data_IF_093269124782
#
_entry.id   IF_093269124782
#
_cell.length_a   1.000
_cell.length_b   1.000
_cell.length_c   1.000
_cell.angle_alpha   90.00
_cell.angle_beta   90.00
_cell.angle_gamma   90.00
#
_symmetry.space_group_name_H-M   'P 1'
#
loop_
_entity.id
_entity.type
_entity.pdbx_description
1 polymer ?
#
# COMPACT_ATOMS: atom_id res chain seq x y z
N UNK A 1 2.06 -22.48 -4.58
CA UNK A 1 2.84 -21.13 -3.98
C UNK A 1 3.65 -21.13 -4.94
N UNK A 2 3.71 -19.76 -5.37
CA UNK A 2 4.69 -18.81 -6.09
C UNK A 2 5.47 -18.13 -5.49
N UNK A 3 6.81 -17.90 -5.69
CA UNK A 3 7.66 -17.70 -5.56
C UNK A 3 7.31 -15.95 -5.18
N UNK A 4 6.26 -15.41 -5.21
CA UNK A 4 5.25 -14.05 -5.15
C UNK A 4 5.25 -14.32 -4.03
N UNK A 5 4.24 -15.38 -3.35
CA UNK A 5 3.92 -15.73 -1.88
C UNK A 5 4.78 -15.61 -1.26
N UNK A 6 5.65 -16.38 -0.99
CA UNK A 6 7.30 -16.20 -0.67
C UNK A 6 8.06 -14.90 -0.08
N UNK A 7 7.57 -13.61 -1.07
CA UNK A 7 8.25 -12.49 -1.08
C UNK A 7 7.16 -12.12 0.07
N UNK A 8 5.94 -11.85 -0.73
CA UNK A 8 4.65 -11.36 0.41
C UNK A 8 4.98 -11.62 1.82
N UNK A 9 4.87 -12.74 2.00
CA UNK A 9 4.68 -13.85 3.23
C UNK A 9 6.23 -12.97 4.24
N UNK A 10 7.47 -13.23 3.31
CA UNK A 10 8.66 -12.45 4.29
C UNK A 10 8.45 -11.18 4.39
N UNK A 11 7.81 -9.92 3.34
CA UNK A 11 7.30 -8.73 3.99
C UNK A 11 6.45 -8.20 4.68
N UNK A 12 5.50 -9.41 4.99
CA UNK A 12 4.80 -9.20 5.83
C UNK A 12 4.85 -9.55 7.55
N UNK A 13 5.80 -10.87 7.60
CA UNK A 13 6.72 -10.65 8.40
C UNK A 13 7.44 -10.11 8.89
N UNK A 14 8.58 -9.97 8.40
CA UNK A 14 9.66 -8.70 8.22
C UNK A 14 8.77 -6.78 8.89
N UNK A 15 7.84 -6.61 8.21
CA UNK A 15 6.85 -5.62 8.67
C UNK A 15 6.42 -5.97 10.52
N UNK A 16 5.93 -6.98 10.25
CA UNK A 16 5.38 -7.25 12.22
C UNK A 16 6.45 -6.89 12.47
N UNK A 17 8.14 -7.70 12.22
CA UNK A 17 8.90 -7.71 13.42
C UNK A 17 9.70 -6.31 13.48
N UNK A 18 9.42 -5.40 12.42
CA UNK A 18 9.65 -4.13 12.21
C UNK A 18 8.55 -3.23 13.28
N UNK A 19 7.36 -3.58 12.86
CA UNK A 19 6.17 -3.27 13.96
C UNK A 19 6.34 -3.21 15.96
N UNK A 20 6.81 -4.21 15.39
CA UNK A 20 6.76 -4.97 17.07
C UNK A 20 8.19 -3.96 17.77
N UNK A 21 9.48 -3.46 17.11
CA UNK A 21 10.18 -2.66 17.63
C UNK A 21 10.22 -1.25 17.41
N UNK A 22 8.95 -0.81 16.82
CA UNK A 22 8.44 0.71 16.00
C UNK A 22 7.58 1.00 17.73
N UNK A 23 6.56 -0.01 17.77
CA UNK A 23 5.49 0.11 18.33
C UNK A 23 4.28 0.33 17.94
N UNK A 24 3.07 0.20 19.08
CA UNK A 24 1.66 0.34 18.16
C UNK A 24 1.47 1.75 17.85
N UNK A 25 2.03 3.07 19.01
CA UNK A 25 1.72 4.42 18.37
C UNK A 25 2.44 4.98 16.73
N UNK A 26 3.53 4.12 16.94
CA UNK A 26 4.43 5.09 15.44
C UNK A 26 4.02 3.96 14.01
N UNK A 27 3.48 3.10 14.54
CA UNK A 27 2.66 2.44 13.11
C UNK A 27 1.20 2.58 12.78
N UNK A 28 0.82 2.67 13.95
CA UNK A 28 -0.87 3.03 14.01
C UNK A 28 -0.69 4.97 13.18
N UNK A 29 -0.09 5.71 13.45
CA UNK A 29 -0.13 6.73 12.68
C UNK A 29 0.82 6.57 11.12
N UNK A 30 1.66 5.50 11.08
CA UNK A 30 1.79 5.21 9.44
C UNK A 30 0.81 4.31 8.74
N UNK A 31 0.12 3.57 9.77
CA UNK A 31 -1.31 3.09 9.05
C UNK A 31 -2.33 4.46 8.51
N UNK A 32 -2.80 5.28 9.22
CA UNK A 32 -3.25 6.45 9.61
C UNK A 32 -2.80 7.27 7.95
N UNK A 33 -1.78 7.30 7.73
CA UNK A 33 -1.12 8.12 6.62
C UNK A 33 -1.21 7.65 5.53
N UNK A 34 -0.86 6.32 6.08
CA UNK A 34 -1.07 5.37 4.23
C UNK A 34 -2.70 5.57 4.03
N UNK A 35 -3.88 5.18 5.34
CA UNK A 35 -5.02 5.03 4.29
C UNK A 35 -5.39 6.51 4.06
N UNK A 36 -5.03 7.54 4.53
CA UNK A 36 -5.38 9.12 3.91
C UNK A 36 -4.60 9.14 2.61
N UNK A 37 -3.73 8.83 2.86
CA UNK A 37 -2.18 9.22 1.41
C UNK A 37 -2.88 8.29 0.26
N UNK A 38 -3.66 7.43 0.09
CA UNK A 38 -4.31 6.27 -0.67
C UNK A 38 -5.20 7.18 -1.54
N UNK A 39 -6.13 7.31 -0.41
CA UNK A 39 -7.36 8.30 -1.71
C UNK A 39 -6.64 9.73 -2.24
N UNK A 40 -5.87 10.06 -1.68
CA UNK A 40 -5.53 11.69 -1.67
C UNK A 40 -4.19 11.36 -3.16
N UNK A 41 -3.68 10.66 -3.12
CA UNK A 41 -2.91 10.06 -4.17
C UNK A 41 -3.87 9.65 -5.41
N UNK A 42 -4.65 8.94 -5.36
CA UNK A 42 -5.72 8.68 -6.71
C UNK A 42 -5.69 9.58 -7.16
N UNK A 43 -6.57 10.48 -6.29
CA UNK A 43 -7.19 11.85 -7.00
C UNK A 43 -6.16 12.94 -7.27
N UNK A 44 -4.37 13.31 -7.09
CA UNK A 44 -4.05 13.91 -7.55
C UNK A 44 -2.65 13.53 -8.52
N UNK A 45 -2.57 11.99 -8.84
CA UNK A 45 -1.50 11.35 -9.99
C UNK A 45 -1.18 12.40 -10.96
N UNK A 46 -2.43 12.57 -11.62
CA UNK A 46 -2.65 13.27 -12.69
C UNK A 46 -1.94 14.03 -12.84
N UNK A 47 -1.45 15.06 -11.66
CA UNK A 47 -0.87 16.52 -12.17
C UNK A 47 0.85 15.97 -11.85
N UNK A 48 0.51 15.04 -10.85
CA UNK A 48 2.41 14.26 -11.27
C UNK A 48 2.97 13.87 -12.85
N UNK A 49 2.01 13.12 -13.21
CA UNK A 49 1.85 12.49 -14.29
C UNK A 49 2.43 13.43 -15.62
N UNK A 50 1.36 14.42 -15.49
CA UNK A 50 2.18 15.54 -16.03
C UNK A 50 3.05 15.77 -16.58
N UNK A 51 3.89 16.09 -15.14
CA UNK A 51 4.95 16.59 -15.30
C UNK A 51 6.19 15.32 -15.40
N UNK A 52 5.58 14.16 -15.47
CA UNK A 52 6.68 12.87 -15.94
C UNK A 52 6.28 13.04 -17.21
N UNK A 53 5.53 13.38 -18.41
CA UNK A 53 5.43 13.31 -19.70
C UNK A 53 6.72 13.23 -20.30
N UNK A 54 7.96 13.61 -19.90
CA UNK A 54 8.71 13.45 -20.49
C UNK A 54 9.66 11.84 -20.59
N UNK A 55 8.46 11.02 -20.09
CA UNK A 55 9.03 9.49 -19.69
C UNK A 55 8.32 8.91 -20.71
N UNK A 56 8.75 7.85 -21.36
CA UNK A 56 7.97 7.18 -22.73
C UNK A 56 6.67 6.17 -22.04
N UNK A 57 6.09 6.82 -22.45
CA UNK A 57 4.83 5.79 -22.10
C UNK A 57 3.14 6.65 -21.45
N UNK A 58 2.71 6.53 -21.94
CA UNK A 58 1.11 6.89 -20.49
C UNK A 58 0.78 5.74 -19.44
N UNK A 59 1.55 4.62 -19.71
CA UNK A 59 1.70 3.71 -18.45
C UNK A 59 2.59 4.25 -17.71
N UNK A 60 3.56 4.46 -18.22
CA UNK A 60 5.25 4.51 -17.24
C UNK A 60 4.46 5.82 -16.36
N UNK A 61 4.21 7.11 -17.04
CA UNK A 61 3.91 8.55 -16.69
C UNK A 61 2.94 8.26 -15.16
N UNK A 62 2.05 7.32 -15.75
CA UNK A 62 0.59 7.07 -14.31
C UNK A 62 0.83 6.24 -13.40
N UNK A 63 1.74 5.31 -13.74
CA UNK A 63 2.44 4.51 -12.70
C UNK A 63 3.00 5.03 -11.54
N UNK A 64 4.44 5.84 -12.00
CA UNK A 64 4.80 6.39 -11.57
C UNK A 64 4.27 7.70 -10.69
N UNK A 65 3.91 8.26 -11.32
CA UNK A 65 3.56 9.62 -11.01
C UNK A 65 2.62 9.06 -9.63
N UNK A 66 1.80 8.22 -9.66
CA UNK A 66 1.07 7.89 -8.71
C UNK A 66 1.91 7.48 -7.42
N UNK A 67 2.84 6.32 -7.07
CA UNK A 67 3.70 6.44 -6.68
C UNK A 67 4.73 7.64 -6.04
N UNK A 68 5.22 8.41 -6.98
CA UNK A 68 5.80 9.67 -6.83
C UNK A 68 4.78 10.47 -5.38
N UNK A 69 3.59 10.58 -6.13
CA UNK A 69 2.49 10.87 -5.26
C UNK A 69 2.17 11.10 -4.03
N UNK A 70 2.31 9.15 -3.94
CA UNK A 70 1.82 8.21 -2.75
C UNK A 70 3.08 9.06 -1.70
N UNK A 71 4.38 8.70 -1.97
CA UNK A 71 5.33 9.75 -1.42
C UNK A 71 5.15 10.72 -0.59
N UNK A 72 5.35 11.69 -1.64
CA UNK A 72 5.17 13.08 -1.65
C UNK A 72 4.28 13.47 -0.48
N UNK A 73 2.74 12.69 -0.51
CA UNK A 73 1.82 12.81 0.37
C UNK A 73 1.67 12.30 1.77
N UNK A 74 2.34 10.96 1.42
CA UNK A 74 2.80 10.17 2.84
C UNK A 74 3.87 10.73 3.65
N UNK A 75 4.43 11.99 2.91
CA UNK A 75 6.04 12.63 3.75
C UNK A 75 5.81 13.60 4.23
N UNK A 76 4.49 14.60 3.38
CA UNK A 76 3.60 15.90 3.98
C UNK A 76 2.94 15.58 5.26
N UNK A 77 1.77 14.10 5.19
CA UNK A 77 0.89 14.00 6.05
C UNK A 77 1.70 13.36 7.14
N UNK A 78 3.64 12.21 7.33
CA UNK A 78 4.07 11.87 8.31
C UNK A 78 4.68 12.86 9.02
N UNK A 79 4.93 14.38 8.45
CA UNK A 79 5.50 15.76 8.83
C UNK A 79 4.50 16.34 9.34
N UNK A 80 3.53 16.08 9.47
CA UNK A 80 2.33 16.53 10.02
C UNK A 80 2.17 16.05 11.50
N UNK A 81 1.94 14.44 11.29
CA UNK A 81 1.82 13.75 12.20
C UNK A 81 2.80 13.38 12.81
N UNK A 82 4.23 14.15 13.17
CA UNK A 82 5.08 14.04 13.82
C UNK A 82 5.14 14.49 15.37
N UNK A 83 4.17 15.61 14.94
CA UNK A 83 4.19 16.03 16.81
C UNK A 83 2.75 15.58 17.44
N UNK A 84 1.50 15.54 16.95
CA UNK A 84 1.24 14.53 17.91
C UNK A 84 1.47 13.36 18.39
N UNK A 85 2.01 12.43 17.23
CA UNK A 85 2.59 11.32 17.42
C UNK A 85 3.85 11.39 18.70
N UNK A 86 4.20 12.49 18.87
CA UNK A 86 5.61 12.02 19.80
C UNK A 86 4.52 12.82 21.75
N UNK A 87 3.57 13.54 21.59
CA UNK A 87 2.64 13.74 22.79
C UNK A 87 2.14 12.27 22.91
N UNK A 88 1.58 11.38 22.37
CA UNK A 88 0.70 10.18 22.30
C UNK A 88 1.62 9.22 22.83
N UNK A 89 3.00 9.03 22.17
CA UNK A 89 4.08 8.28 22.71
C UNK A 89 4.67 8.68 23.87
N UNK A 90 4.27 9.64 24.28
CA UNK A 90 5.02 9.99 25.96
C UNK A 90 4.08 9.96 26.94
N UNK A 91 2.54 9.61 26.44
CA UNK A 91 1.63 9.26 27.46
C UNK A 91 1.23 7.76 27.67
N UNK A 92 1.67 7.04 26.48
CA UNK A 92 1.54 5.54 26.68
C UNK A 92 2.65 4.67 27.43
N UNK A 93 2.36 4.34 27.80
CA UNK A 93 3.34 3.12 28.87
C UNK A 93 4.08 1.89 27.92
N UNK A 94 4.93 2.12 27.94
CA UNK A 94 5.80 0.93 26.77
C UNK A 94 6.09 -0.52 27.66
N UNK A 95 4.85 -1.27 27.15
CA UNK A 95 4.64 -2.52 27.72
C UNK A 95 5.01 -3.73 26.59
N UNK A 96 4.56 -4.74 26.84
CA UNK A 96 4.20 -6.11 26.10
C UNK A 96 3.46 -5.92 24.73
N UNK A 97 2.64 -5.74 24.97
CA UNK A 97 1.09 -5.32 24.33
C UNK A 97 1.31 -4.22 23.26
N UNK A 98 2.03 -3.39 23.71
CA UNK A 98 2.35 -2.14 22.88
C UNK A 98 3.48 -2.54 21.71
N UNK A 99 4.52 -3.67 21.88
CA UNK A 99 4.53 -4.61 20.98
C UNK A 99 3.78 -5.03 19.94
N UNK A 100 3.43 -6.21 20.70
CA UNK A 100 2.51 -6.85 19.75
C UNK A 100 1.63 -6.37 18.84
N UNK A 101 0.97 -5.03 19.36
CA UNK A 101 0.08 -3.99 18.67
C UNK A 101 0.72 -3.59 17.28
N UNK A 102 1.91 -2.50 17.93
CA UNK A 102 3.12 -2.15 17.08
C UNK A 102 3.45 -3.57 15.66
N UNK A 103 3.08 -4.78 16.18
CA UNK A 103 3.79 -5.58 15.16
C UNK A 103 2.53 -5.86 14.27
N UNK A 104 1.30 -6.28 14.76
CA UNK A 104 0.00 -6.43 13.97
C UNK A 104 -0.20 -5.24 13.06
N UNK A 105 -0.22 -3.77 13.55
CA UNK A 105 0.10 -2.80 12.90
C UNK A 105 0.84 -2.88 11.52
N UNK A 106 2.09 -3.26 11.77
CA UNK A 106 3.26 -3.76 10.83
C UNK A 106 3.07 -4.34 10.13
N UNK A 107 2.62 -5.43 10.08
CA UNK A 107 1.62 -5.94 9.24
C UNK A 107 0.68 -5.84 8.04
N UNK A 108 -0.21 -5.10 9.04
CA UNK A 108 -1.46 -4.58 8.22
C UNK A 108 -0.99 -3.39 7.37
N UNK A 109 -0.10 -2.27 8.08
CA UNK A 109 0.57 -1.54 6.78
C UNK A 109 1.05 -2.22 5.59
N UNK A 110 1.63 -3.10 5.55
CA UNK A 110 2.31 -3.90 4.31
C UNK A 110 1.69 -4.32 3.70
N UNK A 111 0.23 -5.15 4.22
CA UNK A 111 -0.42 -5.65 3.62
C UNK A 111 -0.85 -5.29 2.96
N UNK A 112 -1.45 -3.57 3.14
CA UNK A 112 -2.24 -2.65 2.39
C UNK A 112 -1.57 -1.76 1.74
N UNK A 113 -0.19 -1.98 2.02
CA UNK A 113 0.52 -1.71 0.87
C UNK A 113 1.07 -2.50 -0.65
N UNK A 114 1.18 -3.56 0.21
CA UNK A 114 1.15 -4.94 -0.81
C UNK A 114 -0.17 -4.63 -1.88
N UNK A 115 -1.64 -4.76 -1.03
CA UNK A 115 -2.46 -4.33 -2.18
C UNK A 115 -2.49 -3.15 -2.68
N UNK A 116 -2.48 -2.34 -2.15
CA UNK A 116 -2.00 -0.67 -3.48
C UNK A 116 -1.15 -0.95 -4.21
N UNK A 117 0.24 -1.76 -4.68
CA UNK A 117 1.27 -1.91 -5.02
C UNK A 117 0.66 -3.03 -6.27
N UNK A 118 -0.25 -3.92 -5.78
CA UNK A 118 -0.74 -5.26 -6.72
C UNK A 118 -2.18 -4.06 -7.36
N UNK A 119 -2.87 -3.43 -6.94
CA UNK A 119 -4.00 -2.66 -7.60
C UNK A 119 -3.45 -1.66 -8.58
N UNK A 120 -1.90 -1.38 -8.60
CA UNK A 120 -1.57 -0.32 -9.12
C UNK A 120 -0.48 -0.79 -10.36
N UNK A 121 -0.49 -2.23 -9.94
CA UNK A 121 0.25 -2.83 -11.19
C UNK A 121 -0.41 -3.33 -12.10
N UNK A 122 -1.64 -3.70 -11.49
CA UNK A 122 -2.59 -4.60 -12.49
C UNK A 122 -3.72 -3.35 -13.08
N UNK A 123 -3.58 -2.20 -12.67
CA UNK A 123 -4.34 -1.08 -13.44
C UNK A 123 -3.22 -0.40 -14.13
N UNK A 124 -1.90 -0.11 -14.61
CA UNK A 124 -0.89 -0.19 -15.23
C UNK A 124 0.38 -1.00 -15.56
N UNK A 125 -0.34 -2.02 -16.39
CA UNK A 125 0.16 -3.22 -16.79
C UNK A 125 1.96 -2.83 -17.77
N UNK A 126 2.61 -2.40 -16.46
CA UNK A 126 4.25 -1.63 -17.62
C UNK A 126 5.22 -3.59 -17.84
N UNK A 127 5.07 -4.64 -16.89
CA UNK A 127 5.23 -5.50 -17.41
C UNK A 127 4.84 -6.81 -17.42
N UNK A 128 4.07 -7.77 -18.37
CA UNK A 128 3.14 -8.81 -18.35
C UNK A 128 4.28 -9.68 -17.27
N UNK A 129 5.37 -9.83 -17.16
CA UNK A 129 5.63 -10.92 -16.39
C UNK A 129 5.30 -10.42 -14.63
N UNK A 130 5.25 -8.85 -14.57
CA UNK A 130 4.64 -8.60 -13.13
C UNK A 130 3.25 -8.85 -12.77
N UNK A 131 2.69 -8.79 -14.02
CA UNK A 131 1.00 -8.61 -13.97
C UNK A 131 0.63 -10.37 -13.78
N UNK A 132 1.29 -11.24 -14.29
CA UNK A 132 1.25 -12.69 -14.00
C UNK A 132 1.82 -12.81 -12.39
N UNK A 133 2.68 -12.55 -12.28
CA UNK A 133 3.36 -12.89 -11.04
C UNK A 133 2.29 -12.20 -10.13
N UNK A 134 2.03 -11.00 -10.31
CA UNK A 134 0.69 -10.52 -8.78
C UNK A 134 -0.79 -11.65 -8.97
N UNK A 135 -1.43 -11.54 -9.98
CA UNK A 135 -2.44 -12.58 -10.58
C UNK A 135 -2.07 -13.55 -10.18
N UNK A 136 -0.92 -14.39 -10.34
CA UNK A 136 -1.20 -15.45 -9.89
C UNK A 136 -0.77 -16.01 -8.41
N UNK A 137 -0.50 -15.32 -7.47
CA UNK A 137 -0.47 -15.28 -6.37
C UNK A 137 -1.59 -15.43 -5.29
N UNK A 138 -1.64 -16.36 -4.85
CA UNK A 138 -3.03 -16.76 -3.90
C UNK A 138 -3.14 -15.92 -2.72
N UNK A 139 -2.01 -15.50 -2.12
CA UNK A 139 -1.38 -14.64 -1.33
C UNK A 139 -1.98 -13.23 -1.10
N UNK A 140 -1.68 -12.51 -2.60
CA UNK A 140 -2.25 -10.85 -3.08
C UNK A 140 -3.41 -10.85 -2.94
N UNK A 141 -4.14 -12.21 -3.99
CA UNK A 141 -5.55 -11.96 -4.04
C UNK A 141 -6.54 -11.97 -2.71
N UNK A 142 -6.11 -12.97 -2.15
CA UNK A 142 -6.67 -13.03 -0.96
C UNK A 142 -6.29 -11.45 0.06
N UNK A 143 -5.49 -11.04 0.06
CA UNK A 143 -5.22 -9.48 1.04
C UNK A 143 -6.16 -8.65 -0.16
N UNK A 144 -5.69 -8.98 -1.64
CA UNK A 144 -7.08 -7.94 -1.95
C UNK A 144 -8.91 -7.75 -1.88
N UNK A 145 -9.15 -9.24 -1.44
CA UNK A 145 -10.43 -9.72 -0.95
C UNK A 145 -10.42 -8.83 0.53
N UNK A 146 -9.77 -9.37 1.33
CA UNK A 146 -10.03 -9.38 2.58
C UNK A 146 -9.80 -7.34 2.86
N UNK A 147 -9.01 -6.73 2.18
CA UNK A 147 -8.49 -5.09 1.76
C UNK A 147 -9.58 -4.46 0.69
N UNK A 148 -10.82 -4.95 0.87
CA UNK A 148 -11.40 -4.62 -0.85
C UNK A 148 -12.23 -3.48 -0.54
N UNK A 149 -11.91 -2.59 0.59
CA UNK A 149 -12.22 -1.21 1.26
C UNK A 149 -11.00 -0.31 0.63
N UNK A 150 -9.46 -0.96 0.63
CA UNK A 150 -8.90 -0.30 -0.12
C UNK A 150 -9.19 -0.03 -1.90
N UNK A 151 -9.92 -0.43 -2.71
CA UNK A 151 -10.23 -0.82 -3.52
C UNK A 151 -11.49 0.49 -3.70
N UNK A 152 -12.43 0.32 -2.91
CA UNK A 152 -13.06 1.72 -2.85
C UNK A 152 -13.02 3.04 -2.39
N UNK A 153 -11.56 3.38 -1.77
CA UNK A 153 -10.31 4.29 -1.50
C UNK A 153 -9.89 4.72 -3.06
N UNK A 154 -9.87 3.70 -3.91
CA UNK A 154 -9.16 3.81 -4.95
C UNK A 154 -10.27 4.58 -6.09
N UNK A 155 -9.41 5.27 -7.49
CA UNK A 155 -10.44 6.03 -8.13
C UNK A 155 -10.79 4.43 -9.09
N UNK A 156 -11.92 4.99 -9.98
CA UNK A 156 -12.79 3.53 -10.42
C UNK A 156 -11.95 2.93 -11.75
N UNK A 157 -10.78 3.20 -12.08
CA UNK A 157 -9.81 3.12 -12.66
C UNK A 157 -9.21 1.84 -12.46
N UNK A 158 -8.81 1.99 -10.88
CA UNK A 158 -8.28 0.63 -10.36
C UNK A 158 -8.95 -0.22 -9.93
N UNK A 159 -10.54 0.10 -9.95
CA UNK A 159 -11.60 -1.24 -9.50
C UNK A 159 -11.90 -1.65 -10.75
N UNK A 160 -11.90 -1.23 -12.14
CA UNK A 160 -11.91 -2.39 -13.07
C UNK A 160 -10.41 -2.74 -13.54
N UNK A 161 -9.71 -2.76 -13.06
CA UNK A 161 -8.42 -3.39 -13.31
C UNK A 161 -8.74 -4.63 -12.53
N UNK A 162 -9.37 -4.40 -10.81
CA UNK A 162 -9.57 -5.36 -10.06
C UNK A 162 -10.25 -6.30 -10.06
N UNK A 163 -11.21 -5.67 -11.02
CA UNK A 163 -13.08 -6.50 -11.04
C UNK A 163 -12.27 -7.27 -12.54
N UNK A 164 -11.54 -7.29 -13.47
CA UNK A 164 -11.01 -7.86 -14.61
C UNK A 164 -10.26 -8.72 -14.41
N UNK A 165 -9.21 -8.65 -13.13
CA UNK A 165 -8.53 -10.08 -13.23
C UNK A 165 -9.16 -10.93 -12.08
N UNK A 166 -10.04 -10.61 -11.25
CA UNK A 166 -11.20 -11.33 -10.44
C UNK A 166 -12.38 -11.98 -11.15
N UNK A 167 -12.53 -11.40 -12.54
CA UNK A 167 -13.67 -12.31 -13.32
C UNK A 167 -12.74 -12.72 -14.44
N UNK A 168 -11.12 -12.93 -14.63
CA UNK A 168 -10.89 -13.68 -15.64
C UNK A 168 -10.28 -15.25 -15.39
N UNK A 169 -10.43 -15.04 -13.48
CA UNK A 169 -10.30 -16.46 -12.96
C UNK A 169 -11.26 -17.73 -12.98
N UNK A 170 -12.31 -17.54 -13.85
CA UNK A 170 -13.09 -18.63 -14.47
C UNK A 170 -13.40 -18.79 -15.64
N UNK A 171 -12.20 -18.61 -16.45
CA UNK A 171 -12.02 -19.02 -18.26
C UNK A 171 -10.85 -19.70 -17.82
#
# INVERSE_FOLDING_TARGET
MTWVDIIALGIIALSFFGGLREGAVKQFFKLLVLVIAIPLAGRSYWLVATVLSFLPGEKWENFIGFFITLGLISAILQLVSFLPRRIVQKIWRRGLVFRLLGGALGALNASIGLVVFALVTLAYPLFDWLVRWVAGSSVLMSLMELFGFVQTMLPQVFQDAATLVTAGTLG
#
